data_IF_493964527071
#
_entry.id   IF_493964527071
#
_cell.length_a   1.000
_cell.length_b   1.000
_cell.length_c   1.000
_cell.angle_alpha   90.00
_cell.angle_beta   90.00
_cell.angle_gamma   90.00
#
_symmetry.space_group_name_H-M   'P 1'
#
loop_
_entity.id
_entity.type
_entity.pdbx_description
1 polymer ?
#
# COMPACT_ATOMS: atom_id res chain seq x y z
N UNK A 1 -35.16 114.44 39.14
CA UNK A 1 -34.96 113.93 38.18
C UNK A 1 -36.06 114.43 36.95
N UNK A 2 -36.14 114.77 35.65
CA UNK A 2 -36.92 115.44 34.97
C UNK A 2 -37.73 114.60 34.09
N UNK A 3 -39.10 114.50 34.62
CA UNK A 3 -40.22 113.03 34.26
C UNK A 3 -40.16 112.88 32.80
N UNK A 4 -39.47 114.06 32.05
CA UNK A 4 -39.63 114.28 30.28
C UNK A 4 -38.47 113.64 29.76
N UNK A 5 -37.53 112.85 30.49
CA UNK A 5 -36.38 112.32 29.86
C UNK A 5 -36.44 110.62 30.26
N UNK A 6 -37.35 110.14 30.78
CA UNK A 6 -37.25 108.67 31.42
C UNK A 6 -38.46 107.69 30.54
N UNK A 7 -39.02 108.38 30.12
CA UNK A 7 -40.38 107.47 29.02
C UNK A 7 -39.46 107.42 27.97
N UNK A 8 -38.94 108.65 27.07
CA UNK A 8 -37.85 108.04 26.18
C UNK A 8 -36.54 107.23 26.16
N UNK A 9 -36.29 107.05 27.45
CA UNK A 9 -35.55 106.43 27.56
C UNK A 9 -35.65 104.70 27.95
N UNK A 10 -36.84 104.50 28.56
CA UNK A 10 -37.15 103.17 28.53
C UNK A 10 -37.62 102.50 27.65
N UNK A 11 -38.19 103.56 26.35
CA UNK A 11 -38.58 102.90 24.97
C UNK A 11 -37.59 102.28 24.49
N UNK A 12 -36.71 103.34 24.29
CA UNK A 12 -35.09 102.90 23.60
C UNK A 12 -34.48 101.79 24.33
N UNK A 13 -34.35 101.60 25.44
CA UNK A 13 -34.02 100.21 26.05
C UNK A 13 -35.10 98.81 26.18
N UNK A 14 -36.63 99.18 25.58
CA UNK A 14 -37.20 98.33 25.71
C UNK A 14 -37.27 97.52 24.05
N UNK A 15 -37.00 98.39 23.02
CA UNK A 15 -36.87 98.05 21.77
C UNK A 15 -34.97 97.60 21.62
N UNK A 16 -34.34 97.89 22.28
CA UNK A 16 -32.83 96.84 22.74
C UNK A 16 -33.11 95.48 23.20
N UNK A 17 -33.79 95.57 24.26
CA UNK A 17 -33.77 94.37 24.50
C UNK A 17 -35.22 93.21 23.50
N UNK A 18 -35.52 93.95 23.38
CA UNK A 18 -36.60 93.04 21.97
C UNK A 18 -35.43 92.37 21.00
N UNK A 19 -34.61 93.66 20.31
CA UNK A 19 -33.91 93.46 19.40
C UNK A 19 -33.00 92.25 19.99
N UNK A 20 -32.25 92.04 21.18
CA UNK A 20 -31.03 91.32 21.61
C UNK A 20 -31.66 89.94 21.61
N UNK A 21 -33.25 89.37 22.35
CA UNK A 21 -34.10 88.74 22.34
C UNK A 21 -34.13 88.07 21.26
N UNK A 22 -34.22 88.54 20.16
CA UNK A 22 -34.31 87.71 18.64
C UNK A 22 -33.14 87.43 17.98
N UNK A 23 -32.15 88.29 18.61
CA UNK A 23 -30.54 87.91 18.23
C UNK A 23 -29.95 86.92 19.18
N UNK A 24 -30.57 86.18 20.21
CA UNK A 24 -30.56 85.37 20.94
C UNK A 24 -31.18 84.27 20.70
N UNK A 25 -32.59 84.34 20.44
CA UNK A 25 -33.32 83.15 19.79
C UNK A 25 -32.76 82.55 18.61
N UNK A 26 -32.35 83.34 17.30
CA UNK A 26 -31.24 83.11 16.22
C UNK A 26 -30.12 82.22 16.22
N UNK A 27 -29.42 82.75 17.41
CA UNK A 27 -28.31 82.36 17.78
C UNK A 27 -28.28 80.69 18.21
N UNK A 28 -29.41 80.55 19.23
CA UNK A 28 -29.84 79.54 19.76
C UNK A 28 -30.53 78.64 19.04
N UNK A 29 -31.06 78.92 17.20
CA UNK A 29 -31.25 78.21 16.74
C UNK A 29 -30.52 77.96 15.48
N UNK A 30 -28.82 78.25 15.66
CA UNK A 30 -27.86 78.20 15.08
C UNK A 30 -27.18 77.41 15.89
N UNK A 31 -26.75 77.58 17.03
CA UNK A 31 -26.45 76.11 18.24
C UNK A 31 -26.82 75.04 18.15
N UNK A 32 -28.70 74.88 17.93
CA UNK A 32 -29.55 73.77 17.73
C UNK A 32 -28.90 72.84 16.68
N UNK A 33 -29.08 73.34 15.95
CA UNK A 33 -28.71 73.01 14.32
C UNK A 33 -26.97 72.40 14.09
N UNK A 34 -25.80 73.20 15.13
CA UNK A 34 -24.66 72.42 14.91
C UNK A 34 -25.16 71.49 15.81
N UNK A 35 -25.72 71.12 17.59
CA UNK A 35 -25.58 70.10 17.62
C UNK A 35 -26.26 68.69 17.73
N UNK A 36 -27.34 69.28 16.70
CA UNK A 36 -27.68 67.79 15.39
C UNK A 36 -26.76 67.67 14.73
N UNK A 37 -25.85 68.34 13.70
CA UNK A 37 -25.04 68.38 13.03
C UNK A 37 -23.80 67.56 13.57
N UNK A 38 -23.44 67.45 14.75
CA UNK A 38 -22.54 66.89 15.71
C UNK A 38 -23.13 65.61 16.25
N UNK A 39 -24.13 65.53 16.51
CA UNK A 39 -25.06 64.36 17.14
C UNK A 39 -24.65 63.08 15.41
N UNK A 40 -25.30 63.88 14.63
CA UNK A 40 -25.21 62.83 13.63
C UNK A 40 -24.52 62.64 12.85
N UNK A 41 -23.01 63.39 12.47
CA UNK A 41 -21.90 63.09 12.74
C UNK A 41 -21.52 61.76 13.48
N UNK A 42 -21.38 62.34 14.73
CA UNK A 42 -20.81 61.09 15.82
C UNK A 42 -21.48 59.81 15.65
N UNK A 43 -23.04 59.42 14.90
CA UNK A 43 -23.81 58.77 15.17
C UNK A 43 -23.26 57.95 13.72
N UNK A 44 -23.22 58.83 12.65
CA UNK A 44 -22.47 57.93 11.36
C UNK A 44 -20.90 57.57 11.79
N UNK A 45 -20.32 58.50 12.05
CA UNK A 45 -19.27 57.84 12.55
C UNK A 45 -18.50 57.04 13.24
N UNK A 46 -19.54 56.52 14.53
CA UNK A 46 -19.57 55.23 15.38
C UNK A 46 -19.90 54.22 14.81
N UNK A 47 -21.43 54.72 13.91
CA UNK A 47 -21.92 53.39 12.76
C UNK A 47 -21.06 52.86 11.96
N UNK A 48 -20.19 53.74 10.96
CA UNK A 48 -19.23 53.30 9.91
C UNK A 48 -17.74 52.39 10.87
N UNK A 49 -17.70 53.06 12.05
CA UNK A 49 -16.74 52.18 12.74
C UNK A 49 -17.00 51.02 13.24
N UNK A 50 -18.35 50.62 13.21
CA UNK A 50 -18.34 49.66 14.00
C UNK A 50 -18.96 48.43 13.04
N UNK A 51 -18.61 49.17 11.41
CA UNK A 51 -19.26 47.90 10.08
C UNK A 51 -17.81 47.47 10.07
N UNK A 52 -16.67 49.14 10.41
CA UNK A 52 -15.75 48.35 10.06
C UNK A 52 -14.83 47.38 11.30
N UNK A 53 -14.48 47.33 11.96
CA UNK A 53 -14.68 46.52 12.93
C UNK A 53 -15.35 45.02 12.60
N UNK A 54 -16.47 44.93 12.47
CA UNK A 54 -16.89 44.13 12.03
C UNK A 54 -16.31 43.29 10.63
N UNK A 55 -16.20 44.33 9.83
CA UNK A 55 -15.87 43.72 8.31
C UNK A 55 -14.34 42.78 8.84
N UNK A 56 -13.31 43.87 9.70
CA UNK A 56 -12.31 43.15 10.23
C UNK A 56 -12.03 42.38 10.70
N UNK A 57 -13.46 41.82 11.80
CA UNK A 57 -13.43 40.27 12.81
C UNK A 57 -14.39 38.99 11.59
N UNK A 58 -14.80 39.57 10.53
CA UNK A 58 -15.24 38.66 9.17
C UNK A 58 -14.83 38.18 8.45
N UNK A 59 -13.37 39.50 8.10
CA UNK A 59 -12.61 38.72 7.32
C UNK A 59 -10.83 38.28 8.38
N UNK A 60 -11.35 38.01 9.45
CA UNK A 60 -10.27 37.01 10.52
C UNK A 60 -10.59 35.81 10.38
N UNK A 61 -12.26 35.09 10.55
CA UNK A 61 -12.53 33.85 10.53
C UNK A 61 -12.38 33.16 9.50
N UNK A 62 -12.22 33.68 8.00
CA UNK A 62 -12.17 33.11 6.77
C UNK A 62 -10.30 32.81 6.68
N UNK A 63 -10.05 33.71 7.34
CA UNK A 63 -8.22 33.53 7.37
C UNK A 63 -7.68 32.45 8.32
N UNK A 64 -8.34 32.54 9.54
CA UNK A 64 -8.39 31.47 10.84
C UNK A 64 -8.86 29.72 9.75
N UNK A 65 -9.84 29.80 9.33
CA UNK A 65 -10.40 28.64 8.85
C UNK A 65 -9.21 28.07 7.60
N UNK A 66 -9.12 28.96 6.62
CA UNK A 66 -8.03 29.26 5.77
C UNK A 66 -6.54 28.14 6.51
N UNK A 67 -6.08 29.06 6.94
CA UNK A 67 -4.91 28.69 8.32
C UNK A 67 -4.85 27.31 8.92
N UNK A 68 -5.95 27.14 9.48
CA UNK A 68 -6.28 25.53 10.16
C UNK A 68 -6.39 24.51 8.95
N UNK A 69 -7.14 24.41 7.79
CA UNK A 69 -7.13 23.42 6.21
C UNK A 69 -5.47 23.76 6.00
N UNK A 70 -4.97 24.89 6.08
CA UNK A 70 -3.37 24.42 5.89
C UNK A 70 -2.91 23.74 6.59
N UNK A 71 -2.85 24.30 7.97
CA UNK A 71 -1.76 22.72 8.75
C UNK A 71 -2.53 21.89 8.46
N UNK A 72 -4.23 21.14 8.52
CA UNK A 72 -4.48 20.06 8.14
C UNK A 72 -3.74 19.38 6.67
N UNK A 73 -3.76 20.19 5.74
CA UNK A 73 -3.14 19.73 4.88
C UNK A 73 -1.52 19.06 4.78
N UNK A 74 -0.56 20.27 5.40
CA UNK A 74 0.23 19.99 5.86
C UNK A 74 0.75 18.96 6.43
N UNK A 75 0.01 18.43 7.75
CA UNK A 75 0.16 17.19 8.41
C UNK A 75 -0.33 16.03 7.29
N UNK A 76 -1.38 15.78 6.68
CA UNK A 76 -1.40 15.10 5.87
C UNK A 76 -0.45 15.00 4.75
N UNK A 77 0.18 15.82 4.57
CA UNK A 77 1.08 15.37 2.94
C UNK A 77 2.29 15.08 3.83
N UNK A 78 2.75 15.31 5.02
CA UNK A 78 3.78 14.88 6.10
C UNK A 78 3.37 13.65 5.86
N UNK A 79 2.50 13.01 6.73
CA UNK A 79 2.56 11.66 6.88
C UNK A 79 2.30 10.90 5.29
N UNK A 80 1.83 11.45 4.23
CA UNK A 80 2.03 11.07 3.25
C UNK A 80 3.62 11.04 2.48
N UNK A 81 4.22 11.72 3.10
CA UNK A 81 5.95 11.41 2.45
C UNK A 81 6.56 10.53 3.26
N UNK A 82 6.02 10.46 4.60
CA UNK A 82 6.62 9.57 5.71
C UNK A 82 5.91 7.81 4.93
N UNK A 83 4.83 7.70 4.82
CA UNK A 83 4.74 6.66 4.10
C UNK A 83 5.23 6.01 2.56
N UNK A 84 5.20 6.87 2.13
CA UNK A 84 6.28 6.69 0.54
C UNK A 84 7.39 6.51 0.85
N UNK A 85 8.00 7.73 1.79
CA UNK A 85 9.87 6.73 2.54
C UNK A 85 9.72 5.82 2.89
N UNK A 86 9.46 4.72 3.72
CA UNK A 86 8.77 3.81 4.14
C UNK A 86 8.55 2.43 3.25
N UNK A 87 7.72 3.25 1.59
CA UNK A 87 7.41 2.19 1.04
C UNK A 87 8.47 1.86 -0.09
N UNK A 88 9.36 2.91 0.36
CA UNK A 88 10.12 3.02 -0.96
C UNK A 88 11.21 2.42 -0.09
N UNK A 89 11.59 2.19 0.92
CA UNK A 89 12.50 1.61 1.84
C UNK A 89 11.98 0.30 1.61
N UNK A 90 10.75 -0.12 1.89
CA UNK A 90 10.05 -1.82 1.81
C UNK A 90 10.52 -2.13 0.30
N UNK A 91 10.49 -1.51 -0.58
CA UNK A 91 10.26 -2.01 -1.64
C UNK A 91 11.84 -1.93 -2.12
N UNK A 92 12.95 -1.52 -1.57
CA UNK A 92 14.59 -1.86 -1.65
C UNK A 92 14.76 -2.69 -1.00
N UNK A 93 14.71 -3.20 -0.05
CA UNK A 93 14.64 -4.91 0.64
C UNK A 93 14.28 -5.46 0.33
N UNK A 94 12.78 -5.67 -0.21
CA UNK A 94 12.20 -6.62 -1.19
C UNK A 94 13.32 -7.44 -2.18
N UNK A 95 13.87 -6.13 -3.17
CA UNK A 95 14.56 -6.04 -3.87
C UNK A 95 15.80 -6.78 -3.91
N UNK A 96 16.09 -6.14 -2.75
CA UNK A 96 17.67 -7.03 -2.43
C UNK A 96 17.59 -8.41 -2.01
N UNK A 97 16.51 -8.62 -1.17
CA UNK A 97 16.32 -9.63 -0.77
C UNK A 97 15.66 -10.76 -2.11
N UNK A 98 15.28 -10.38 -2.62
CA UNK A 98 14.80 -11.24 -4.44
C UNK A 98 16.08 -11.79 -5.18
N UNK A 99 17.35 -10.81 -5.50
CA UNK A 99 18.17 -10.96 -5.72
C UNK A 99 19.18 -11.81 -4.94
N UNK A 100 19.57 -11.78 -3.56
CA UNK A 100 20.27 -12.56 -2.47
C UNK A 100 19.42 -13.91 -2.66
N UNK A 101 18.03 -14.48 -3.17
CA UNK A 101 18.16 -15.73 -3.08
C UNK A 101 17.68 -15.67 -4.56
N UNK A 102 17.88 -15.13 -5.05
CA UNK A 102 18.21 -15.74 -6.77
C UNK A 102 19.64 -15.86 -6.20
N UNK A 103 20.45 -15.54 -5.52
CA UNK A 103 22.15 -16.09 -6.08
C UNK A 103 22.13 -17.38 -5.16
N UNK A 104 21.51 -17.43 -4.01
CA UNK A 104 21.31 -19.06 -3.58
C UNK A 104 20.26 -19.51 -4.15
N UNK A 105 19.20 -19.73 -5.03
CA UNK A 105 18.77 -20.22 -5.92
C UNK A 105 19.61 -20.94 -7.37
N UNK A 106 20.69 -19.98 -7.72
CA UNK A 106 21.84 -20.41 -8.80
C UNK A 106 23.04 -21.36 -7.93
N UNK A 107 23.08 -21.01 -7.16
CA UNK A 107 24.29 -22.06 -6.14
C UNK A 107 23.53 -22.92 -6.13
N UNK A 108 22.69 -23.24 -5.55
CA UNK A 108 21.87 -24.37 -4.93
C UNK A 108 21.63 -25.45 -6.89
N UNK A 109 21.43 -24.76 -7.45
CA UNK A 109 21.50 -25.18 -8.73
C UNK A 109 22.30 -25.97 -9.10
N UNK A 110 23.21 -25.46 -9.59
CA UNK A 110 24.92 -25.51 -9.40
C UNK A 110 25.40 -26.87 -8.44
N UNK A 111 25.38 -26.81 -7.45
CA UNK A 111 25.80 -27.67 -6.11
C UNK A 111 24.46 -29.12 -6.74
N UNK A 112 23.42 -29.04 -6.98
CA UNK A 112 22.62 -29.97 -7.70
C UNK A 112 23.16 -30.35 -8.74
N UNK A 113 23.38 -29.99 -9.76
CA UNK A 113 23.94 -30.71 -11.56
C UNK A 113 25.37 -31.32 -11.18
N UNK A 114 25.93 -30.60 -9.98
CA UNK A 114 27.50 -31.28 -10.02
C UNK A 114 27.15 -32.51 -9.42
N UNK A 115 26.45 -32.49 -8.10
CA UNK A 115 26.03 -33.98 -7.23
C UNK A 115 25.23 -34.82 -8.35
N UNK A 116 24.75 -34.47 -9.33
CA UNK A 116 23.78 -35.29 -9.86
C UNK A 116 24.81 -35.71 -11.42
N UNK A 117 25.88 -35.25 -11.74
CA UNK A 117 26.85 -35.55 -12.63
C UNK A 117 27.62 -36.27 -11.69
N UNK A 118 28.45 -36.36 -10.80
CA UNK A 118 29.28 -37.09 -9.64
C UNK A 118 28.19 -38.76 -9.50
N UNK A 119 26.77 -38.64 -9.19
CA UNK A 119 26.26 -39.92 -8.86
C UNK A 119 26.17 -40.58 -9.81
N UNK A 120 25.64 -39.64 -11.41
CA UNK A 120 25.93 -40.48 -12.78
C UNK A 120 26.93 -41.58 -13.39
N UNK A 121 28.05 -40.64 -12.45
CA UNK A 121 29.63 -41.19 -12.71
C UNK A 121 29.45 -42.37 -11.90
N UNK A 122 29.33 -42.46 -10.95
CA UNK A 122 29.18 -43.50 -9.82
C UNK A 122 28.89 -44.33 -10.31
N UNK A 123 27.45 -44.49 -10.33
CA UNK A 123 26.35 -45.33 -10.78
C UNK A 123 26.83 -45.91 -12.18
N UNK A 124 27.61 -45.29 -13.47
CA UNK A 124 28.35 -46.06 -14.29
C UNK A 124 29.89 -47.02 -13.58
N UNK A 125 30.63 -46.66 -13.00
CA UNK A 125 31.88 -47.28 -12.74
C UNK A 125 31.22 -48.43 -11.52
N UNK A 126 30.44 -48.36 -10.48
CA UNK A 126 29.26 -49.60 -10.08
C UNK A 126 29.29 -50.34 -11.26
N UNK A 127 28.26 -49.93 -12.10
CA UNK A 127 27.97 -50.82 -13.23
C UNK A 127 28.99 -51.78 -14.05
N UNK A 128 30.20 -50.69 -14.09
CA UNK A 128 31.21 -51.37 -14.63
C UNK A 128 31.79 -53.06 -14.00
N UNK A 129 31.98 -52.47 -12.72
CA UNK A 129 32.21 -53.11 -11.43
C UNK A 129 31.50 -54.35 -11.48
N UNK A 130 30.37 -54.31 -11.31
CA UNK A 130 29.14 -55.55 -11.69
C UNK A 130 29.36 -56.31 -13.18
N UNK A 131 29.65 -55.66 -14.10
CA UNK A 131 30.11 -56.76 -15.46
C UNK A 131 31.32 -57.49 -15.02
N UNK A 132 32.26 -56.62 -14.57
CA UNK A 132 33.27 -57.29 -14.46
C UNK A 132 33.62 -58.31 -12.98
N UNK A 133 33.01 -58.14 -12.07
CA UNK A 133 32.48 -59.18 -10.93
C UNK A 133 31.83 -60.77 -11.45
N UNK A 134 30.87 -59.91 -12.43
CA UNK A 134 29.73 -61.23 -13.32
C UNK A 134 31.01 -61.80 -14.40
N UNK A 135 31.74 -61.24 -15.10
CA UNK A 135 32.68 -61.63 -15.97
C UNK A 135 33.72 -62.63 -14.83
N UNK A 136 34.05 -61.88 -13.83
CA UNK A 136 35.43 -63.12 -12.79
C UNK A 136 34.60 -64.30 -12.58
N UNK A 137 33.25 -64.03 -11.91
CA UNK A 137 32.61 -65.36 -11.70
C UNK A 137 32.31 -66.54 -12.73
N UNK A 138 31.88 -65.82 -13.87
CA UNK A 138 31.89 -66.85 -14.86
C UNK A 138 33.34 -67.18 -15.52
N UNK A 139 33.89 -66.80 -15.42
CA UNK A 139 35.53 -67.21 -15.94
C UNK A 139 36.03 -68.13 -14.44
N UNK A 140 35.87 -69.70 -15.23
CA UNK A 140 36.26 -70.72 -14.37
C UNK A 140 37.67 -70.14 -13.53
N UNK A 141 37.30 -70.48 -12.43
CA UNK A 141 38.67 -70.13 -11.41
C UNK A 141 39.82 -70.25 -11.94
N UNK A 142 40.90 -70.09 -11.44
CA UNK A 142 42.32 -70.69 -11.43
C UNK A 142 42.41 -71.72 -10.78
N UNK A 143 41.91 -71.37 -9.87
CA UNK A 143 41.74 -72.99 -8.55
C UNK A 143 41.08 -73.99 -9.12
N UNK A 144 40.28 -73.65 -9.67
CA UNK A 144 39.59 -75.08 -10.33
C UNK A 144 40.64 -76.15 -11.72
N UNK A 145 41.55 -75.39 -11.89
CA UNK A 145 42.33 -76.24 -12.63
C UNK A 145 43.50 -77.40 -11.79
N UNK A 146 43.53 -77.07 -10.54
CA UNK A 146 44.01 -77.79 -9.58
C UNK A 146 43.46 -78.68 -8.39
N UNK A 147 42.00 -79.12 -8.82
CA UNK A 147 41.65 -79.91 -8.17
C UNK A 147 42.07 -81.08 -8.50
N UNK A 148 42.15 -82.27 -7.98
CA UNK A 148 42.70 -83.36 -8.08
C UNK A 148 41.32 -84.19 -8.45
N UNK A 149 41.67 -85.11 -9.72
CA UNK A 149 40.84 -85.79 -9.88
C UNK A 149 39.79 -86.40 -9.58
N UNK A 150 39.90 -87.07 -8.36
CA UNK A 150 38.72 -87.86 -7.82
C UNK A 150 37.71 -86.96 -6.66
N UNK A 151 38.15 -85.40 -7.05
CA UNK A 151 37.34 -84.75 -5.96
C UNK A 151 36.36 -83.82 -7.27
N UNK A 152 37.02 -83.52 -8.38
CA UNK A 152 36.18 -83.29 -9.83
C UNK A 152 34.63 -84.27 -10.39
N UNK A 153 34.84 -85.23 -9.78
CA UNK A 153 33.88 -85.85 -10.23
C UNK A 153 32.24 -85.78 -9.35
N UNK A 154 32.78 -85.33 -7.85
CA UNK A 154 31.45 -85.89 -6.77
C UNK A 154 31.26 -84.43 -5.79
N UNK A 155 32.27 -83.91 -5.59
CA UNK A 155 32.66 -83.06 -4.54
C UNK A 155 31.18 -81.59 -4.43
N UNK A 156 31.13 -80.89 -3.60
CA UNK A 156 30.62 -79.64 -3.53
C UNK A 156 31.34 -78.26 -4.68
N UNK A 157 32.62 -78.90 -4.57
CA UNK A 157 33.54 -77.96 -5.46
C UNK A 157 33.44 -78.07 -6.75
N UNK A 158 32.81 -79.55 -7.35
CA UNK A 158 32.32 -79.11 -8.61
C UNK A 158 31.77 -78.13 -8.88
N UNK A 159 30.36 -78.12 -8.11
CA UNK A 159 29.28 -77.05 -7.91
C UNK A 159 30.02 -75.35 -8.27
N UNK A 160 30.90 -75.37 -7.40
CA UNK A 160 31.55 -74.12 -7.15
C UNK A 160 32.36 -73.36 -8.30
N UNK A 161 33.06 -74.78 -9.11
CA UNK A 161 34.13 -74.46 -10.14
C UNK A 161 32.75 -74.37 -11.48
N UNK A 162 31.35 -74.12 -11.27
CA UNK A 162 30.98 -74.46 -12.86
C UNK A 162 30.85 -75.21 -13.77
N UNK A 163 31.45 -76.80 -13.09
CA UNK A 163 31.83 -78.00 -13.79
C UNK A 163 30.03 -78.40 -14.07
N UNK A 164 29.40 -78.29 -15.05
CA UNK A 164 28.13 -78.55 -15.05
C UNK A 164 28.68 -80.46 -15.48
N UNK A 165 28.49 -81.19 -14.99
CA UNK A 165 28.49 -82.93 -15.72
C UNK A 165 27.59 -82.56 -16.69
N UNK A 166 27.83 -82.52 -17.53
CA UNK A 166 26.98 -83.04 -18.55
C UNK A 166 26.20 -84.26 -18.84
N UNK A 167 25.07 -84.46 -17.76
CA UNK A 167 23.83 -85.58 -17.83
C UNK A 167 23.32 -84.88 -19.15
N UNK A 168 23.17 -85.41 -20.27
CA UNK A 168 21.90 -85.03 -21.04
C UNK A 168 20.55 -85.72 -20.66
N UNK A 169 20.16 -84.94 -19.96
CA UNK A 169 18.38 -84.92 -20.27
C UNK A 169 17.43 -83.67 -19.80
N UNK A 170 16.08 -83.54 -20.47
CA UNK A 170 15.40 -82.59 -20.36
C UNK A 170 14.78 -82.16 -19.11
N UNK A 171 14.70 -81.06 -18.67
CA UNK A 171 13.48 -80.11 -17.97
C UNK A 171 13.74 -79.27 -18.48
N UNK A 172 12.20 -78.65 -19.36
CA UNK A 172 12.02 -77.65 -19.42
C UNK A 172 11.29 -77.17 -17.90
N UNK A 173 11.78 -76.00 -17.76
CA UNK A 173 10.93 -75.09 -16.45
C UNK A 173 11.08 -73.81 -16.64
N UNK A 174 9.89 -72.89 -17.34
CA UNK A 174 10.28 -71.35 -17.42
C UNK A 174 10.27 -70.99 -15.57
N UNK A 175 11.37 -69.91 -15.60
CA UNK A 175 10.62 -69.16 -14.63
C UNK A 175 9.34 -68.00 -14.68
N UNK A 176 8.95 -67.94 -14.00
CA UNK A 176 7.79 -67.35 -13.70
C UNK A 176 8.07 -65.80 -13.95
N UNK A 177 7.50 -64.87 -15.23
CA UNK A 177 6.93 -63.03 -14.86
C UNK A 177 6.95 -63.10 -13.46
N UNK A 178 7.40 -62.46 -12.51
CA UNK A 178 7.29 -61.74 -11.55
C UNK A 178 7.53 -60.34 -11.59
N UNK A 179 6.27 -59.73 -12.25
CA UNK A 179 6.40 -58.44 -12.02
C UNK A 179 6.65 -57.90 -10.70
N UNK A 180 7.47 -56.73 -10.91
CA UNK A 180 7.76 -56.07 -9.81
C UNK A 180 6.58 -54.86 -9.81
N UNK A 181 5.63 -55.22 -8.94
CA UNK A 181 4.27 -54.03 -8.97
C UNK A 181 5.00 -52.75 -8.77
N UNK A 182 4.31 -51.97 -9.38
CA UNK A 182 4.31 -50.65 -9.76
C UNK A 182 3.82 -50.20 -8.25
N UNK A 183 4.42 -49.81 -7.14
CA UNK A 183 4.27 -49.06 -5.99
C UNK A 183 4.61 -47.17 -6.72
N UNK A 184 3.08 -46.47 -7.56
CA UNK A 184 3.70 -45.17 -7.44
C UNK A 184 3.64 -45.07 -5.82
N UNK A 185 4.50 -44.03 -5.31
CA UNK A 185 4.04 -43.33 -4.31
C UNK A 185 3.46 -41.75 -4.54
N UNK A 186 1.79 -42.28 -4.59
CA UNK A 186 1.39 -40.82 -3.94
C UNK A 186 1.84 -39.73 -4.38
N UNK A 187 1.06 -39.52 -5.42
CA UNK A 187 0.88 -37.75 -5.58
C UNK A 187 -0.04 -37.18 -4.52
N UNK A 188 0.53 -36.50 -3.55
CA UNK A 188 -0.15 -35.35 -2.80
C UNK A 188 0.18 -33.73 -3.28
N UNK A 189 -0.86 -33.46 -3.37
CA UNK A 189 -1.33 -32.24 -3.91
C UNK A 189 -0.50 -30.71 -3.56
N UNK A 190 -0.62 -30.15 -4.45
CA UNK A 190 -1.55 -29.19 -3.80
C UNK A 190 -2.87 -28.77 -5.24
N UNK A 191 -4.25 -28.18 -4.22
CA UNK A 191 -5.32 -27.78 -5.01
C UNK A 191 -4.78 -26.51 -5.69
N UNK A 192 -5.44 -27.09 -6.92
CA UNK A 192 -5.83 -25.44 -7.54
C UNK A 192 -7.14 -24.83 -6.91
N UNK A 193 -6.46 -23.69 -6.13
CA UNK A 193 -7.56 -22.85 -5.78
C UNK A 193 -8.26 -22.08 -6.54
N UNK A 194 -9.10 -22.27 -7.37
CA UNK A 194 -10.01 -21.23 -8.39
C UNK A 194 -9.85 -19.80 -7.87
N UNK A 195 -9.67 -19.00 -8.98
CA UNK A 195 -9.80 -17.42 -8.18
C UNK A 195 -11.27 -17.35 -8.61
N UNK A 196 -12.15 -17.07 -6.88
CA UNK A 196 -13.37 -16.71 -7.04
C UNK A 196 -13.86 -15.55 -6.85
N UNK A 197 -14.39 -15.01 -8.57
CA UNK A 197 -14.92 -13.69 -9.27
C UNK A 197 -16.14 -13.62 -8.47
N UNK A 198 -16.56 -12.76 -7.48
CA UNK A 198 -17.40 -12.43 -6.97
C UNK A 198 -17.16 -11.02 -6.98
N UNK A 199 -17.67 -10.29 -7.95
CA UNK A 199 -18.82 -9.53 -8.09
C UNK A 199 -19.41 -8.52 -6.74
N UNK A 200 -19.29 -7.63 -6.76
CA UNK A 200 -19.64 -6.38 -6.61
C UNK A 200 -19.52 -5.77 -7.56
N UNK A 201 -20.75 -5.43 -8.27
CA UNK A 201 -21.02 -4.17 -8.92
C UNK A 201 -21.44 -3.14 -8.12
N UNK A 202 -21.02 -1.66 -8.90
CA UNK A 202 -21.82 -0.35 -8.59
C UNK A 202 -22.93 -0.44 -8.53
N UNK A 203 -23.86 -0.13 -7.51
CA UNK A 203 -25.19 0.32 -7.50
C UNK A 203 -25.44 1.88 -8.07
N UNK A 204 -25.48 2.06 -9.23
CA UNK A 204 -25.98 3.03 -9.59
C UNK A 204 -27.36 2.88 -9.97
N UNK A 205 -27.78 3.58 -8.70
CA UNK A 205 -29.44 4.09 -8.50
C UNK A 205 -30.04 4.98 -7.68
N UNK A 206 -29.53 6.54 -8.66
CA UNK A 206 -30.53 7.37 -8.18
C UNK A 206 -30.67 8.93 -9.00
N UNK A 207 -31.33 8.44 -10.05
CA UNK A 207 -31.18 9.89 -11.66
C UNK A 207 -32.86 9.56 -12.04
N UNK A 208 -33.88 9.75 -11.01
CA UNK A 208 -35.44 10.51 -11.79
C UNK A 208 -36.13 11.36 -10.49
N UNK A 209 -36.15 12.59 -10.54
CA UNK A 209 -36.92 13.55 -11.00
C UNK A 209 -36.26 15.06 -11.35
N UNK A 210 -36.30 15.17 -12.36
CA UNK A 210 -37.31 15.07 -13.02
C UNK A 210 -38.56 15.64 -12.51
N UNK A 211 -38.58 17.23 -12.47
CA UNK A 211 -39.46 18.41 -12.79
C UNK A 211 -38.83 19.55 -13.07
N UNK A 212 -39.73 20.47 -14.23
CA UNK A 212 -39.33 21.27 -15.50
C UNK A 212 -39.13 22.42 -15.08
N UNK A 213 -38.61 23.28 -16.06
CA UNK A 213 -37.87 24.62 -15.79
C UNK A 213 -39.27 26.02 -15.92
N UNK A 214 -38.63 26.85 -15.73
CA UNK A 214 -39.58 28.23 -16.30
C UNK A 214 -37.91 29.50 -16.43
N UNK A 215 -36.96 29.71 -17.07
CA UNK A 215 -36.51 31.14 -17.34
C UNK A 215 -37.54 32.39 -17.18
N UNK A 216 -36.97 33.07 -16.60
CA UNK A 216 -36.67 34.44 -17.00
C UNK A 216 -36.00 35.73 -16.29
N UNK A 217 -35.36 35.96 -17.15
CA UNK A 217 -34.47 37.21 -17.06
C UNK A 217 -34.62 37.49 -18.81
N UNK A 218 -34.44 39.31 -18.65
CA UNK A 218 -34.05 40.51 -18.04
C UNK A 218 -35.36 41.21 -17.57
#
# INVERSE_FOLDING_TARGET
>A
MKPYLVLPVTTVVSVALFAYMRSAETDRERQNRLMRFQDIKLRVTYDVLTEYEKEASEGQAPIDQANEKQKSLEMAVNDLRNQNEKAKQESEDCLQFKKSSNDVLVSAQAEYNNTKDLFNKEMSDWNQEIEKLKQQLSAKSPVCEFLPSPLKVESVASKLCGIEVVKEQEKKEEPKKEEPKAEAPKAEAPKAEAPKAEEKAPKEEEKKEEEAPKAKEP
#
